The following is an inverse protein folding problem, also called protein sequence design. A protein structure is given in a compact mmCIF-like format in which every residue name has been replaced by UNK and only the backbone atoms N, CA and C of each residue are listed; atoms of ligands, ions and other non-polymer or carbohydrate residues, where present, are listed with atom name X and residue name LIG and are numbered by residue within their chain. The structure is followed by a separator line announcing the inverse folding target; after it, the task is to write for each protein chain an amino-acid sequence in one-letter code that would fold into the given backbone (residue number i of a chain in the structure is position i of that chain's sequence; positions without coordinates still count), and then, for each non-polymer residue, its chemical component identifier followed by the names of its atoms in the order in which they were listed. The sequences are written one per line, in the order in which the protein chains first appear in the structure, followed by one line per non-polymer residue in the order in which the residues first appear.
data_IF_504276537399
#
_entry.id   IF_504276537399
#
_cell.length_a   1.000
_cell.length_b   1.000
_cell.length_c   1.000
_cell.angle_alpha   90.00
_cell.angle_beta   90.00
_cell.angle_gamma   90.00
#
_symmetry.space_group_name_H-M   'P 1'
#
loop_
_entity.id
_entity.type
_entity.pdbx_description
1 polymer ?
#
# COMPACT_ATOMS: atom_id res chain seq x y z
N UNK A 1 39.14 -2.24 1.36
CA UNK A 1 38.18 -2.63 2.54
C UNK A 1 37.13 -1.44 2.94
N UNK A 2 37.66 -0.18 3.37
CA UNK A 2 36.47 0.77 3.15
C UNK A 2 35.41 0.41 2.44
N UNK A 3 35.40 0.26 1.42
CA UNK A 3 34.06 -0.41 0.23
C UNK A 3 33.12 -0.94 0.83
N UNK A 4 34.04 -2.13 1.31
CA UNK A 4 32.89 -3.28 1.89
C UNK A 4 32.04 -2.77 3.10
N UNK A 5 33.15 -2.24 3.83
CA UNK A 5 32.55 -1.86 4.83
C UNK A 5 30.94 -0.94 4.78
N UNK A 6 31.39 0.15 3.96
CA UNK A 6 30.15 0.70 3.57
C UNK A 6 28.99 -0.12 3.18
N UNK A 7 29.25 -0.72 1.84
CA UNK A 7 28.17 -1.81 1.17
C UNK A 7 27.74 -2.23 2.50
N UNK A 8 28.58 -2.89 3.05
CA UNK A 8 27.32 -3.54 4.42
C UNK A 8 26.41 -2.85 4.78
N UNK A 9 27.08 -1.75 5.81
CA UNK A 9 26.48 -0.70 6.30
C UNK A 9 25.00 -0.28 5.49
N UNK A 10 25.15 -0.05 4.44
CA UNK A 10 24.23 0.41 3.19
C UNK A 10 23.21 -1.18 3.37
N UNK A 11 23.72 -2.16 2.89
CA UNK A 11 23.02 -3.14 3.35
C UNK A 11 21.95 -3.34 4.18
N UNK A 12 22.44 -3.17 5.34
CA UNK A 12 21.85 -3.12 6.94
C UNK A 12 20.81 -1.61 6.79
N UNK A 13 20.71 -0.90 6.15
CA UNK A 13 19.71 0.21 6.56
C UNK A 13 18.88 -0.13 5.26
N UNK A 14 19.11 -0.43 4.24
CA UNK A 14 17.97 -0.89 3.35
C UNK A 14 17.24 -2.16 3.85
N UNK A 15 17.82 -3.07 4.45
CA UNK A 15 17.25 -3.91 5.33
C UNK A 15 16.09 -3.97 6.28
N UNK A 16 16.55 -2.70 7.13
CA UNK A 16 15.66 -2.45 7.65
C UNK A 16 14.51 -1.12 6.96
N UNK A 17 15.09 -0.63 6.08
CA UNK A 17 13.74 0.01 5.29
C UNK A 17 13.15 -0.74 5.03
N UNK A 18 13.25 -1.66 4.47
CA UNK A 18 12.45 -2.68 3.94
C UNK A 18 10.98 -3.34 4.51
N UNK A 19 11.75 -3.69 6.16
CA UNK A 19 11.40 -4.57 7.08
C UNK A 19 9.94 -3.51 7.42
N UNK A 20 10.59 -2.19 7.64
CA UNK A 20 9.44 -0.98 8.42
C UNK A 20 8.58 -1.07 7.12
N UNK A 21 8.67 -0.69 6.04
CA UNK A 21 7.47 -0.84 4.77
C UNK A 21 6.93 -2.44 4.52
N UNK A 22 7.40 -3.05 4.69
CA UNK A 22 6.46 -4.65 4.81
C UNK A 22 5.56 -5.03 6.12
N UNK A 23 5.65 -4.32 7.33
CA UNK A 23 5.19 -4.25 8.55
C UNK A 23 3.82 -2.91 8.26
N UNK A 24 4.13 -2.05 7.49
CA UNK A 24 3.07 -1.02 7.33
C UNK A 24 2.71 -1.67 6.35
N UNK A 25 2.71 -2.60 5.24
CA UNK A 25 1.86 -3.31 4.31
C UNK A 25 0.93 -4.29 5.10
N UNK A 26 1.19 -4.95 6.22
CA UNK A 26 0.57 -5.82 7.20
C UNK A 26 -0.41 -5.16 7.42
N UNK A 27 -0.03 -3.27 8.28
CA UNK A 27 -1.11 -2.64 8.63
C UNK A 27 -2.15 -2.08 7.84
N UNK A 28 -1.46 -2.28 6.66
CA UNK A 28 -2.46 -1.45 5.66
C UNK A 28 -3.78 -2.51 5.22
N UNK A 29 -3.38 -3.64 5.10
CA UNK A 29 -3.77 -4.95 4.43
C UNK A 29 -4.45 -5.58 6.17
N UNK A 30 -4.25 -5.25 6.96
CA UNK A 30 -5.58 -5.09 8.23
C UNK A 30 -6.60 -4.65 8.21
N UNK A 31 -6.20 -3.22 7.84
CA UNK A 31 -6.94 -1.90 7.57
C UNK A 31 -7.89 -2.59 5.92
N UNK A 32 -7.96 -2.86 5.80
CA UNK A 32 -8.44 -3.47 4.11
C UNK A 32 -9.55 -4.56 5.07
N UNK A 33 -9.22 -5.45 5.12
CA UNK A 33 -9.39 -6.60 5.43
C UNK A 33 -11.15 -6.30 7.03
N UNK A 34 -10.35 -5.62 7.56
CA UNK A 34 -11.58 -4.92 8.81
C UNK A 34 -12.81 -4.60 7.52
N UNK A 35 -11.96 -3.43 6.94
CA UNK A 35 -13.21 -2.73 6.16
C UNK A 35 -14.15 -3.67 4.87
N UNK A 36 -13.11 -5.03 4.76
CA UNK A 36 -14.72 -5.72 4.09
C UNK A 36 -15.23 -6.20 5.41
N UNK A 37 -14.65 -7.20 6.49
CA UNK A 37 -15.40 -7.63 7.29
C UNK A 37 -16.70 -7.14 7.57
N UNK A 38 -16.55 -5.80 8.13
CA UNK A 38 -17.76 -4.55 8.74
C UNK A 38 -18.62 -4.21 7.17
N UNK A 39 -17.84 -4.01 5.77
CA UNK A 39 -18.69 -3.95 5.05
C UNK A 39 -20.19 -4.35 5.01
N UNK A 40 -21.34 -3.94 4.59
CA UNK A 40 -23.14 -4.95 5.00
C UNK A 40 -22.75 -5.43 3.64
N UNK A 41 -22.63 -5.03 2.63
CA UNK A 41 -22.50 -5.95 1.08
C UNK A 41 -21.74 -7.32 1.11
N UNK A 42 -20.28 -6.92 1.24
CA UNK A 42 -19.38 -7.76 1.59
C UNK A 42 -20.07 -9.34 2.53
N UNK A 43 -20.66 -8.69 3.93
CA UNK A 43 -21.34 -9.54 5.27
C UNK A 43 -22.28 -10.33 4.48
N UNK A 44 -23.31 -9.22 3.40
CA UNK A 44 -24.89 -10.62 2.96
C UNK A 44 -24.95 -10.42 1.46
N UNK A 45 -24.74 -9.56 0.52
CA UNK A 45 -24.83 -9.92 -0.79
C UNK A 45 -23.41 -10.69 -1.21
N UNK A 46 -22.40 -9.95 -1.37
CA UNK A 46 -21.20 -10.34 -1.69
C UNK A 46 -20.07 -11.43 -1.05
N UNK A 47 -21.01 -12.06 0.01
CA UNK A 47 -19.79 -12.96 0.85
C UNK A 47 -18.96 -14.37 -0.01
N UNK A 48 -20.15 -14.61 -0.86
CA UNK A 48 -19.48 -15.44 -1.67
C UNK A 48 -18.04 -15.21 -2.50
N UNK A 49 -17.85 -14.28 -2.53
CA UNK A 49 -16.58 -13.28 -3.10
C UNK A 49 -15.36 -14.08 -2.20
N UNK A 50 -15.85 -13.99 -0.94
CA UNK A 50 -14.59 -13.98 -0.39
C UNK A 50 -13.95 -13.11 -0.66
N UNK A 51 -14.03 -12.10 -0.11
CA UNK A 51 -12.94 -10.34 -1.00
C UNK A 51 -12.14 -10.57 0.28
N UNK A 52 -10.71 -10.66 0.19
CA UNK A 52 -9.22 -10.25 0.50
C UNK A 52 -8.79 -9.63 -0.14
N UNK A 53 -7.41 -9.69 0.38
CA UNK A 53 -6.05 -9.12 -0.19
C UNK A 53 -5.03 -10.01 -0.22
N UNK A 54 -3.81 -10.42 -1.21
CA UNK A 54 -2.69 -10.98 -0.89
C UNK A 54 -1.38 -9.88 -1.58
N UNK A 55 -0.27 -9.92 -1.06
CA UNK A 55 0.92 -9.60 -1.44
C UNK A 55 1.70 -10.33 -2.78
N UNK A 56 2.18 -9.73 -3.51
CA UNK A 56 4.12 -9.90 -3.82
C UNK A 56 5.30 -8.89 -3.49
N UNK A 57 5.84 -9.81 -3.28
CA UNK A 57 7.21 -8.42 -3.29
C UNK A 57 8.28 -8.97 -4.65
N UNK A 58 8.04 -7.89 -5.12
CA UNK A 58 8.95 -7.52 -5.96
C UNK A 58 10.52 -6.88 -5.55
N UNK A 59 11.25 -6.44 -6.62
CA UNK A 59 12.86 -5.92 -6.65
C UNK A 59 12.36 -4.39 -5.66
N UNK A 60 11.66 -3.46 -6.99
CA UNK A 60 11.11 -2.08 -6.41
C UNK A 60 9.86 -1.83 -5.63
N UNK A 61 8.91 -2.57 -6.34
CA UNK A 61 7.11 -2.44 -5.41
C UNK A 61 6.69 -3.71 -4.95
N UNK A 62 6.30 -3.38 -3.68
CA UNK A 62 5.16 -4.70 -3.20
C UNK A 62 3.93 -4.27 -3.62
N UNK A 63 3.18 -5.64 -4.51
CA UNK A 63 1.81 -5.27 -5.22
C UNK A 63 1.19 -5.68 -4.31
N UNK A 64 -0.18 -5.32 -4.17
CA UNK A 64 -1.22 -5.40 -2.82
C UNK A 64 -2.33 -6.13 -4.17
N UNK A 65 -3.18 -7.26 -3.92
CA UNK A 65 -3.67 -7.68 -4.70
C UNK A 65 -5.73 -7.59 -4.17
N UNK A 66 -6.55 -7.38 -5.27
CA UNK A 66 -7.41 -7.85 -4.96
C UNK A 66 -7.65 -9.15 -4.77
N UNK A 67 -8.61 -10.02 -4.23
CA UNK A 67 -8.71 -11.10 -4.08
C UNK A 67 -10.12 -11.87 -3.85
N UNK A 68 -10.59 -12.44 -4.70
CA UNK A 68 -11.98 -12.78 -5.00
C UNK A 68 -12.04 -14.57 -5.53
N UNK A 69 -12.49 -14.97 -3.77
CA UNK A 69 -12.65 -16.57 -3.93
C UNK A 69 -11.52 -17.25 -4.35
N UNK A 70 -10.58 -16.85 -3.64
CA UNK A 70 -8.89 -17.30 -3.48
C UNK A 70 -8.18 -17.33 -4.52
N UNK A 71 -8.47 -16.27 -5.42
CA UNK A 71 -7.68 -15.55 -6.72
C UNK A 71 -7.54 -14.35 -6.64
N UNK A 72 -6.46 -14.03 -7.04
CA UNK A 72 -5.76 -12.69 -7.91
C UNK A 72 -6.33 -12.34 -8.75
N UNK A 73 -7.11 -10.79 -8.55
CA UNK A 73 -8.03 -10.36 -9.64
C UNK A 73 -6.94 -8.93 -9.90
N UNK A 74 -7.71 -7.66 -9.62
CA UNK A 74 -6.88 -7.06 -10.17
C UNK A 74 -5.63 -6.27 -9.18
N UNK A 75 -4.98 -5.46 -9.56
CA UNK A 75 -3.93 -4.69 -8.13
C UNK A 75 -4.53 -3.56 -7.91
N UNK A 76 -4.93 -3.98 -6.42
CA UNK A 76 -5.04 -2.34 -5.29
C UNK A 76 -4.41 -1.42 -5.54
N UNK A 77 -3.08 -1.89 -5.00
CA UNK A 77 -2.18 -0.61 -4.78
C UNK A 77 -1.14 -1.44 -5.24
N UNK A 78 0.59 -0.34 -5.20
CA UNK A 78 1.79 -0.47 -5.49
C UNK A 78 2.44 0.35 -4.35
N UNK A 79 2.72 -0.64 -3.43
CA UNK A 79 4.11 0.42 -2.44
C UNK A 79 5.07 0.04 -2.94
N UNK A 80 5.98 1.70 -2.86
CA UNK A 80 7.10 1.58 -2.82
C UNK A 80 7.99 0.90 -1.83
N UNK A 81 8.94 0.12 -1.67
CA UNK A 81 9.46 -1.05 -1.53
C UNK A 81 10.49 -0.42 0.21
N UNK A 82 11.14 0.64 -0.76
CA UNK A 82 11.94 1.67 -0.20
C UNK A 82 11.44 2.78 0.87
N UNK A 83 10.81 3.57 -0.04
CA UNK A 83 10.00 4.94 0.76
C UNK A 83 8.72 4.50 1.80
N UNK A 84 7.99 3.58 1.22
CA UNK A 84 6.42 3.24 1.82
C UNK A 84 5.37 3.99 0.99
N UNK A 85 5.77 4.39 0.40
CA UNK A 85 4.66 4.89 -0.70
C UNK A 85 3.68 4.18 -1.12
N UNK A 86 2.70 4.69 -0.78
CA UNK A 86 1.05 3.74 -1.65
C UNK A 86 0.88 4.50 -2.90
N UNK A 87 0.74 3.80 -3.86
CA UNK A 87 0.78 4.31 -5.70
C UNK A 87 -0.71 3.66 -6.15
N UNK A 88 -1.46 4.02 -6.42
CA UNK A 88 -2.40 3.45 -7.54
C UNK A 88 -2.00 2.83 -8.68
N UNK A 89 -2.35 2.08 -9.08
CA UNK A 89 -2.25 1.18 -10.15
C UNK A 89 -2.51 1.99 -11.76
N UNK A 90 -1.19 1.90 -12.36
CA UNK A 90 -1.70 2.38 -14.00
C UNK A 90 -1.84 0.87 -14.90
N UNK A 91 -1.41 0.48 -14.71
CA UNK A 91 -1.61 -1.17 -15.05
C UNK A 91 -1.17 -2.00 -14.35
N UNK A 92 -1.34 -3.64 -14.33
CA UNK A 92 -1.00 -4.52 -13.91
C UNK A 92 0.66 -4.91 -13.64
N UNK A 93 1.05 -3.77 -14.42
CA UNK A 93 2.79 -4.00 -14.08
C UNK A 93 3.44 -2.96 -13.36
N UNK A 94 2.65 -1.54 -13.87
CA UNK A 94 3.26 -0.48 -13.08
C UNK A 94 2.65 0.42 -12.24
N UNK A 95 2.98 0.79 -11.65
CA UNK A 95 2.38 2.20 -11.06
C UNK A 95 2.31 3.46 -11.88
N UNK A 96 1.01 3.73 -11.27
CA UNK A 96 0.74 5.73 -11.67
C UNK A 96 1.77 6.06 -11.03
N UNK A 97 2.29 7.71 -11.73
CA UNK A 97 2.98 8.44 -10.75
C UNK A 97 2.30 9.54 -9.46
N UNK A 98 3.20 9.83 -8.52
CA UNK A 98 2.39 10.25 -7.39
C UNK A 98 2.24 9.20 -6.07
N UNK A 99 2.21 9.75 -4.74
CA UNK A 99 1.96 8.82 -3.76
C UNK A 99 0.65 9.45 -3.37
N UNK A 100 0.11 8.50 -3.13
CA UNK A 100 -1.39 8.72 -2.56
C UNK A 100 -1.61 8.44 -0.89
N UNK A 101 -0.45 8.12 -0.63
CA UNK A 101 -0.32 7.94 0.95
C UNK A 101 1.24 7.56 1.16
N UNK A 102 1.39 6.74 2.34
CA UNK A 102 2.49 6.22 2.88
C UNK A 102 2.20 5.29 4.48
N UNK A 103 3.00 4.24 4.07
CA UNK A 103 2.52 3.57 4.91
C UNK A 103 3.29 3.62 6.31
N UNK A 104 4.44 4.44 6.32
CA UNK A 104 5.10 4.64 7.23
C UNK A 104 4.82 5.78 8.10
N UNK A 105 3.92 6.52 7.48
CA UNK A 105 3.21 7.67 7.71
C UNK A 105 2.18 7.90 8.86
N UNK A 106 2.33 7.50 10.27
CA UNK A 106 1.33 7.41 11.39
C UNK A 106 -0.07 8.82 11.30
N UNK A 107 -0.18 9.13 10.61
CA UNK A 107 -1.50 10.42 10.56
C UNK A 107 -2.18 10.03 8.89
N UNK A 108 -1.72 9.36 8.03
CA UNK A 108 -2.13 8.38 6.81
C UNK A 108 -2.81 7.37 7.47
N UNK A 109 -1.98 6.93 7.86
CA UNK A 109 -2.91 5.22 8.35
C UNK A 109 -3.86 5.34 9.45
N UNK A 110 -3.70 6.05 10.24
CA UNK A 110 -4.84 6.90 10.60
C UNK A 110 -6.35 7.44 10.25
N UNK A 111 -5.49 7.63 9.45
CA UNK A 111 -6.66 9.02 8.56
C UNK A 111 -7.60 7.54 7.48
N UNK A 112 -6.42 6.80 7.08
CA UNK A 112 -7.10 5.74 5.88
C UNK A 112 -8.34 4.76 6.79
N UNK A 113 -8.44 4.61 8.39
CA UNK A 113 -9.38 3.59 9.01
C UNK A 113 -10.34 4.60 8.56
N UNK A 114 -10.42 5.55 8.29
CA UNK A 114 -12.31 6.20 7.89
C UNK A 114 -11.83 6.17 6.31
N UNK A 115 -11.19 6.35 5.58
CA UNK A 115 -11.38 6.79 4.35
C UNK A 115 -11.56 5.41 3.80
N UNK A 116 -10.81 4.21 4.18
CA UNK A 116 -10.73 3.00 2.99
C UNK A 116 -11.88 2.88 2.63
N UNK A 117 -11.85 2.67 1.17
CA UNK A 117 -13.07 1.93 -0.01
C UNK A 117 -12.22 0.44 -0.03
N UNK A 118 -13.26 -0.20 -0.67
CA UNK A 118 -13.04 -1.49 -0.22
C UNK A 118 -13.03 -1.83 -2.05
N UNK A 119 -13.18 -0.83 -2.76
CA UNK A 119 -13.02 -0.30 -4.33
C UNK A 119 -11.91 -0.25 -4.92
N UNK A 120 -11.03 0.33 -3.62
CA UNK A 120 -9.95 1.24 -3.64
C UNK A 120 -10.28 3.01 -3.99
N UNK A 121 -11.33 3.32 -4.40
CA UNK A 121 -11.64 4.17 -3.93
C UNK A 121 -10.84 5.67 -3.55
N UNK A 122 -10.73 5.68 -2.12
CA UNK A 122 -9.74 6.28 -1.67
C UNK A 122 -8.23 6.75 -2.37
N UNK A 123 -8.09 5.52 -3.11
CA UNK A 123 -6.85 6.29 -3.57
C UNK A 123 -6.72 7.51 -5.15
N UNK A 124 -7.93 7.58 -4.82
CA UNK A 124 -8.54 8.71 -6.17
C UNK A 124 -9.11 9.17 -5.39
N UNK A 125 -9.44 9.70 -4.25
CA UNK A 125 -10.60 11.01 -3.56
C UNK A 125 -9.44 11.71 -3.37
N UNK A 126 -10.27 13.32 -3.32
CA UNK A 126 -9.43 14.13 -3.04
C UNK A 126 -8.35 14.27 -1.44
N UNK A 127 -8.91 13.39 -0.62
CA UNK A 127 -8.27 12.87 0.41
C UNK A 127 -6.48 12.66 -0.21
N UNK A 128 -6.40 11.78 -1.28
CA UNK A 128 -5.27 11.20 -2.00
C UNK A 128 -4.49 12.42 -2.72
N UNK A 129 -5.24 13.11 -3.14
CA UNK A 129 -4.52 14.05 -3.80
C UNK A 129 -4.22 15.05 -3.37
N UNK A 130 -4.81 15.53 -2.31
CA UNK A 130 -4.60 16.51 -1.09
C UNK A 130 -3.12 16.23 -0.27
N UNK A 131 -2.90 14.95 -0.82
CA UNK A 131 -1.52 14.32 0.23
C UNK A 131 -0.14 14.30 -1.23
N UNK A 132 -1.18 13.87 -2.35
CA UNK A 132 -0.06 13.90 -3.11
C UNK A 132 0.68 15.27 -3.60
N UNK A 133 0.07 16.28 -3.10
CA UNK A 133 0.13 18.11 -3.71
C UNK A 133 0.74 18.65 -2.32
N UNK A 134 1.06 17.93 -0.96
CA UNK A 134 1.35 18.88 0.23
C UNK A 134 2.82 17.65 0.11
N UNK A 135 3.04 16.84 0.04
CA UNK A 135 4.12 15.83 -0.25
C UNK A 135 5.19 16.53 -1.81
N UNK A 136 4.76 16.52 -3.00
CA UNK A 136 5.32 17.62 -3.58
C UNK A 136 5.74 18.78 -3.13
N UNK A 137 4.74 19.70 -2.99
CA UNK A 137 5.61 20.95 -2.04
C UNK A 137 6.42 20.73 -0.88
N UNK A 138 6.34 19.77 -0.56
CA UNK A 138 7.27 20.00 0.51
C UNK A 138 8.93 19.64 0.11
N UNK A 139 8.95 19.02 -0.78
CA UNK A 139 9.97 18.90 -1.44
C UNK A 139 10.90 20.21 -2.53
N UNK A 140 9.75 20.97 -2.59
CA UNK A 140 10.21 22.31 -2.88
C UNK A 140 10.81 23.18 -2.27
#
# INVERSE_FOLDING_TARGET
MATKFKDYVNNLYIQESTSMVLKGVDDYIKIAREKVRTHPQFANLYKDYKKDYATSVGAKYIKIYDVERGQRRAIHAFIDKMTGDVLKAASYNAPAKGARGNVLDRKYMDSLRRVFDTHGGHLYSRHSLSYQFKRDNRFK
#
